data_IF_596217633421
#
_entry.id   IF_596217633421
#
_cell.length_a   1.000
_cell.length_b   1.000
_cell.length_c   1.000
_cell.angle_alpha   90.00
_cell.angle_beta   90.00
_cell.angle_gamma   90.00
#
_symmetry.space_group_name_H-M   'P 1'
#
loop_
_entity.id
_entity.type
_entity.pdbx_description
1 polymer ?
#
# COMPACT_ATOMS: atom_id res chain seq x y z
N UNK A 1 -6.08 17.54 12.87
CA UNK A 1 -6.61 16.30 13.41
C UNK A 1 -5.98 15.40 12.81
N UNK A 2 -6.00 14.13 13.01
CA UNK A 2 -4.98 12.85 12.71
C UNK A 2 -5.12 12.03 11.96
N UNK A 3 -4.98 11.56 10.53
CA UNK A 3 -5.42 10.87 9.54
C UNK A 3 -4.89 9.40 9.51
N UNK A 4 -5.36 8.61 9.72
CA UNK A 4 -4.46 7.22 9.51
C UNK A 4 -5.16 6.71 8.08
N UNK A 5 -4.14 6.36 7.23
CA UNK A 5 -4.82 5.36 6.03
C UNK A 5 -4.65 4.17 6.58
N UNK A 6 -5.79 3.10 6.73
CA UNK A 6 -5.41 1.82 6.71
C UNK A 6 -5.63 0.73 5.25
N UNK A 7 -4.98 -0.44 4.94
CA UNK A 7 -5.44 -1.12 3.78
C UNK A 7 -4.98 -2.28 4.22
N UNK A 8 -5.60 -2.83 3.99
CA UNK A 8 -5.97 -4.38 4.28
C UNK A 8 -5.51 -5.35 3.56
N UNK A 9 -5.04 -6.18 3.22
CA UNK A 9 -5.14 -7.94 2.55
C UNK A 9 -4.37 -6.99 1.13
N UNK A 10 -3.63 -6.73 0.11
CA UNK A 10 -3.33 -6.16 -0.57
C UNK A 10 -2.79 -7.15 -2.06
N UNK A 11 -2.97 -8.55 -0.83
CA UNK A 11 -2.21 -9.75 -1.87
C UNK A 11 -1.39 -9.36 -2.93
N UNK A 12 -0.12 -8.65 -2.83
CA UNK A 12 0.40 -8.20 -4.30
C UNK A 12 0.82 -9.82 -4.81
N UNK A 13 1.37 -9.88 -6.36
CA UNK A 13 0.92 -10.66 -7.44
C UNK A 13 -0.45 -10.67 -7.90
N UNK A 14 -1.63 -10.23 -7.24
CA UNK A 14 -2.61 -10.06 -7.61
C UNK A 14 -3.72 -8.62 -7.79
N UNK A 15 -2.56 -7.15 -7.44
CA UNK A 15 -2.82 -6.41 -7.99
C UNK A 15 -2.93 -5.56 -8.97
N UNK A 16 -4.19 -4.86 -8.90
CA UNK A 16 -4.70 -4.33 -10.19
C UNK A 16 -4.09 -2.64 -10.89
N UNK A 17 -3.24 -2.51 -11.45
CA UNK A 17 -2.77 -1.02 -12.06
C UNK A 17 -3.72 -0.02 -11.68
N UNK A 18 -5.05 0.24 -11.84
CA UNK A 18 -5.80 1.20 -11.66
C UNK A 18 -5.80 1.24 -10.25
N UNK A 19 -6.02 -0.02 -9.22
CA UNK A 19 -6.42 0.29 -7.82
C UNK A 19 -5.51 0.88 -7.29
N UNK A 20 -4.09 0.41 -7.40
CA UNK A 20 -3.26 0.81 -6.96
C UNK A 20 -2.76 2.31 -7.26
N UNK A 21 -2.98 2.96 -8.42
CA UNK A 21 -2.92 4.50 -8.61
C UNK A 21 -3.92 5.07 -7.92
N UNK A 22 -5.22 4.55 -8.21
CA UNK A 22 -6.24 5.06 -7.24
C UNK A 22 -6.14 5.08 -5.47
N UNK A 23 -5.27 4.19 -5.27
CA UNK A 23 -4.92 4.34 -4.12
C UNK A 23 -4.23 5.40 -3.54
N UNK A 24 -3.00 5.45 -3.98
CA UNK A 24 -2.06 6.44 -3.91
C UNK A 24 -1.93 7.73 -4.44
N UNK A 25 -3.88 7.91 -5.61
CA UNK A 25 -4.03 9.40 -5.30
C UNK A 25 -4.72 9.88 -4.29
N UNK A 26 -5.64 8.82 -3.51
CA UNK A 26 -6.07 8.73 -2.22
C UNK A 26 -4.97 9.32 -1.04
N UNK A 27 -4.40 8.25 -1.21
CA UNK A 27 -3.29 8.66 -0.10
C UNK A 27 -2.78 10.35 -0.20
N UNK A 28 -2.18 10.66 -1.06
CA UNK A 28 -1.71 12.22 -1.67
C UNK A 28 -3.07 12.79 -1.61
N UNK A 29 -4.04 12.82 -1.78
CA UNK A 29 -5.03 13.72 -1.06
C UNK A 29 -5.33 13.33 0.23
N UNK A 30 -5.35 12.40 1.19
CA UNK A 30 -5.74 12.53 2.45
C UNK A 30 -4.28 13.32 3.19
N UNK A 31 -3.33 13.09 2.92
CA UNK A 31 -2.06 13.09 3.58
C UNK A 31 -2.05 12.73 4.53
N UNK A 32 -2.23 11.28 4.73
CA UNK A 32 -2.14 10.75 6.28
C UNK A 32 -0.80 10.96 6.84
N UNK A 33 -0.59 10.66 8.20
CA UNK A 33 0.32 10.47 8.75
C UNK A 33 1.27 9.46 9.16
N UNK A 34 0.48 8.51 8.79
CA UNK A 34 0.63 7.33 8.72
C UNK A 34 -0.22 6.37 7.68
N UNK A 35 0.44 5.13 7.20
CA UNK A 35 -0.55 4.63 6.15
C UNK A 35 -0.11 2.80 6.82
N UNK A 36 -0.95 2.28 7.15
CA UNK A 36 -1.13 0.84 7.65
C UNK A 36 -1.56 -0.15 6.82
N UNK A 37 -0.61 -1.15 6.47
CA UNK A 37 -0.79 -2.40 5.44
C UNK A 37 -0.79 -3.21 6.44
N UNK A 38 -2.26 -4.00 6.65
CA UNK A 38 -2.48 -4.86 7.11
C UNK A 38 -3.01 -5.94 6.55
N UNK A 39 -2.59 -7.84 7.05
CA UNK A 39 -2.87 -8.89 6.55
C UNK A 39 -2.31 -9.02 5.35
N UNK A 40 -2.23 -10.26 4.93
CA UNK A 40 -2.11 -10.96 3.63
C UNK A 40 -1.38 -10.15 2.51
N UNK A 41 0.15 -9.36 2.76
CA UNK A 41 0.52 -8.42 1.88
C UNK A 41 0.84 -8.78 0.94
N UNK A 42 1.09 -10.40 0.69
CA UNK A 42 1.27 -10.93 -0.66
C UNK A 42 0.72 -12.30 -1.35
N UNK A 43 0.04 -12.84 -2.13
CA UNK A 43 -0.42 -13.64 -2.72
C UNK A 43 -0.17 -14.96 -2.40
N UNK A 44 1.45 -15.26 -2.26
CA UNK A 44 2.16 -16.59 -2.13
C UNK A 44 3.70 -16.32 -1.71
N UNK A 45 3.72 -15.25 -0.92
CA UNK A 45 5.41 -14.90 -0.23
C UNK A 45 6.43 -15.29 -1.38
N UNK A 46 6.54 -14.83 -2.19
CA UNK A 46 7.49 -14.75 -3.70
C UNK A 46 8.01 -13.25 -3.47
N UNK A 47 9.51 -13.48 -3.58
CA UNK A 47 10.56 -12.35 -3.48
C UNK A 47 10.43 -10.90 -4.66
N UNK A 48 9.55 -11.53 -5.56
CA UNK A 48 8.82 -10.03 -6.34
C UNK A 48 7.47 -9.91 -5.87
N UNK A 49 6.74 -10.68 -5.46
CA UNK A 49 5.02 -9.95 -4.39
C UNK A 49 5.98 -9.03 -3.45
N UNK A 50 6.55 -9.22 -2.54
CA UNK A 50 7.36 -8.73 -1.28
C UNK A 50 8.40 -7.35 -1.83
N UNK A 51 8.76 -7.53 -3.11
CA UNK A 51 9.53 -5.95 -3.97
C UNK A 51 8.51 -5.05 -4.64
N UNK A 52 7.13 -5.78 -5.44
CA UNK A 52 6.17 -4.98 -5.85
C UNK A 52 5.52 -4.10 -4.32
N UNK A 53 4.88 -4.97 -3.46
CA UNK A 53 4.98 -4.55 -1.80
C UNK A 53 6.30 -3.61 -1.80
N UNK A 54 7.28 -3.12 -1.50
CA UNK A 54 8.22 -2.38 -1.16
C UNK A 54 8.19 -1.22 -2.06
N UNK A 55 8.17 -1.59 -3.25
CA UNK A 55 8.01 -0.43 -4.66
C UNK A 55 6.54 0.23 -4.20
N UNK A 56 5.33 -0.53 -3.66
CA UNK A 56 4.49 0.05 -3.23
C UNK A 56 4.58 1.13 -2.27
N UNK A 57 5.11 0.61 -0.85
CA UNK A 57 5.31 1.43 -0.40
C UNK A 57 6.45 2.73 -0.18
N UNK A 58 7.58 2.09 -1.07
CA UNK A 58 7.76 3.73 -1.41
C UNK A 58 7.47 4.83 -2.12
N UNK A 59 6.23 4.77 -3.01
CA UNK A 59 5.32 5.92 -3.80
C UNK A 59 4.65 6.38 -2.46
N UNK A 60 4.09 6.11 -1.66
CA UNK A 60 3.52 6.54 -0.31
C UNK A 60 4.66 7.52 0.07
N UNK A 61 4.28 8.57 0.50
CA UNK A 61 4.69 10.40 1.13
C UNK A 61 4.91 9.77 2.72
N UNK A 62 4.29 8.79 3.13
CA UNK A 62 4.43 8.55 4.49
C UNK A 62 4.79 7.43 4.97
N UNK A 63 4.98 7.87 6.20
CA UNK A 63 5.11 6.22 6.86
C UNK A 63 4.47 5.20 6.76
N UNK A 64 4.99 3.90 6.60
CA UNK A 64 4.13 2.56 6.18
C UNK A 64 4.94 1.89 7.50
N UNK A 65 3.46 1.53 7.85
CA UNK A 65 3.64 0.19 9.11
C UNK A 65 2.92 -0.74 8.66
#
# INVERSE_FOLDING_TARGET
MSTLLQVSDPHFGTDQEPVVDALLALAAQLEPEVVVLSGDITQRARRAQFRAAREFAQRLKSPVV
#
